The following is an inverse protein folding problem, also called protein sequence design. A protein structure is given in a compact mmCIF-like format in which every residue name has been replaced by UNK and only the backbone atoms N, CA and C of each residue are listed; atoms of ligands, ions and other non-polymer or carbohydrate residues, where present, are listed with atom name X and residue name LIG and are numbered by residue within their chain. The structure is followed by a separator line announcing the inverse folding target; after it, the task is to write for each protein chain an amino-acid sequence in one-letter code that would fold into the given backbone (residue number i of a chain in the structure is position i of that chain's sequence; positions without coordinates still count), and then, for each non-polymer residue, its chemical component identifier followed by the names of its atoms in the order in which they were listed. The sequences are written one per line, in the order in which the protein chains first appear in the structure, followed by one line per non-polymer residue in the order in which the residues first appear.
data_IF_575441786145
#
_entry.id   IF_575441786145
#
_cell.length_a   1.000
_cell.length_b   1.000
_cell.length_c   1.000
_cell.angle_alpha   90.00
_cell.angle_beta   90.00
_cell.angle_gamma   90.00
#
_symmetry.space_group_name_H-M   'P 1'
#
loop_
_entity.id
_entity.type
_entity.pdbx_description
1 polymer ?
#
# COMPACT_ATOMS: atom_id res chain seq x y z
N UNK A 1 -0.57 8.10 37.06
CA UNK A 1 0.42 7.97 36.32
C UNK A 1 -0.15 7.85 34.89
N UNK A 2 -0.25 8.90 34.22
CA UNK A 2 -0.84 8.65 32.82
C UNK A 2 0.80 8.23 32.28
N UNK A 3 0.88 6.84 31.63
CA UNK A 3 1.74 6.36 30.95
C UNK A 3 1.06 6.83 29.45
N UNK A 4 1.60 7.90 28.49
CA UNK A 4 1.04 8.03 27.04
C UNK A 4 2.36 6.83 26.62
N UNK A 5 1.33 6.22 26.02
CA UNK A 5 1.76 4.98 24.89
C UNK A 5 2.11 6.32 24.20
N UNK A 6 3.87 6.43 23.70
CA UNK A 6 4.37 7.07 22.78
C UNK A 6 3.98 5.78 21.88
N UNK A 7 3.32 6.35 20.88
CA UNK A 7 3.09 5.48 19.66
C UNK A 7 4.79 5.62 18.77
N UNK A 8 5.15 4.96 19.28
CA UNK A 8 6.32 4.60 18.27
C UNK A 8 6.23 4.99 16.63
N UNK A 9 6.81 5.78 16.58
CA UNK A 9 6.61 6.42 14.50
C UNK A 9 7.48 4.98 13.77
N UNK A 10 6.96 4.18 13.52
CA UNK A 10 7.68 3.33 12.98
C UNK A 10 8.59 4.13 12.15
N UNK A 11 9.63 3.54 12.59
CA UNK A 11 11.22 4.02 11.78
C UNK A 11 10.86 3.78 10.43
N UNK A 12 10.75 4.87 9.21
CA UNK A 12 11.11 4.68 7.86
C UNK A 12 12.25 3.72 7.50
N UNK A 13 12.62 3.11 6.67
CA UNK A 13 13.30 2.09 5.90
C UNK A 13 14.36 3.65 5.84
N UNK A 14 15.56 3.38 5.23
CA UNK A 14 16.39 3.93 4.78
C UNK A 14 16.66 4.44 3.40
N UNK A 15 16.80 5.62 2.24
CA UNK A 15 16.12 5.68 1.11
C UNK A 15 16.37 4.79 0.12
N UNK A 16 17.81 4.16 0.50
CA UNK A 16 17.93 3.17 -0.14
C UNK A 16 17.39 1.68 -0.37
N UNK A 17 16.52 1.47 0.58
CA UNK A 17 15.67 0.22 0.20
C UNK A 17 14.34 0.58 -0.34
N UNK A 18 14.24 1.60 -0.92
CA UNK A 18 12.83 2.16 -1.81
C UNK A 18 13.42 1.64 -3.66
N UNK A 19 14.81 1.90 -3.46
CA UNK A 19 15.05 2.18 -4.85
C UNK A 19 15.28 0.80 -5.25
N UNK A 20 15.54 0.55 -6.89
CA UNK A 20 16.08 -0.62 -7.54
C UNK A 20 14.96 -2.01 -6.89
N UNK A 21 14.96 -2.69 -7.56
CA UNK A 21 14.14 -3.72 -7.06
C UNK A 21 13.81 -3.94 -5.38
N UNK A 22 13.24 -3.34 -5.10
CA UNK A 22 12.87 -3.55 -3.91
C UNK A 22 11.24 -4.22 -3.75
N UNK A 23 10.95 -4.83 -2.75
CA UNK A 23 9.64 -5.42 -2.28
C UNK A 23 9.63 -4.56 -1.02
N UNK A 24 8.24 -4.10 -1.59
CA UNK A 24 7.57 -3.36 -0.16
C UNK A 24 6.27 -3.36 -0.61
N UNK A 25 5.45 -3.44 0.66
CA UNK A 25 4.30 -4.24 1.09
C UNK A 25 3.37 -2.58 1.81
N UNK A 26 3.06 -2.05 0.74
CA UNK A 26 2.24 -0.77 1.14
C UNK A 26 1.04 -0.88 1.83
N UNK A 27 0.48 -0.12 2.76
CA UNK A 27 -0.71 -0.01 3.58
C UNK A 27 -1.27 1.53 3.52
N UNK A 28 -2.21 1.61 3.10
CA UNK A 28 -2.94 3.44 2.92
C UNK A 28 -4.02 3.36 3.68
N UNK A 29 -3.90 3.75 4.88
CA UNK A 29 -5.04 3.62 5.75
C UNK A 29 -5.98 5.10 5.58
N UNK A 30 -7.07 5.08 5.52
CA UNK A 30 -7.92 6.20 5.21
C UNK A 30 -7.89 7.20 7.24
N UNK A 31 -7.77 8.22 6.97
CA UNK A 31 -7.99 9.01 7.89
C UNK A 31 -9.23 8.86 8.13
N UNK A 32 -9.31 8.87 10.13
CA UNK A 32 -10.62 8.25 10.93
C UNK A 32 -11.24 6.91 10.59
N UNK A 33 -9.78 6.35 9.73
CA UNK A 33 -10.95 5.06 9.21
C UNK A 33 -12.16 4.88 8.79
N UNK A 34 -12.26 5.70 7.68
CA UNK A 34 -13.33 6.08 6.97
C UNK A 34 -14.07 5.17 5.79
N UNK A 35 -15.11 4.92 5.58
CA UNK A 35 -15.44 4.01 4.95
C UNK A 35 -16.56 4.19 4.06
N UNK A 36 -16.79 3.96 2.80
CA UNK A 36 -17.66 4.77 1.48
C UNK A 36 -16.73 4.98 0.41
N UNK A 37 -16.07 5.08 0.48
CA UNK A 37 -15.69 5.79 -0.55
C UNK A 37 -14.97 4.27 -1.79
N UNK A 38 -14.67 3.54 -1.20
CA UNK A 38 -14.89 2.25 -2.22
C UNK A 38 -15.91 1.55 -3.30
N UNK A 39 -16.14 2.40 -3.72
CA UNK A 39 -17.43 2.10 -4.47
C UNK A 39 -16.79 2.27 -6.24
N UNK A 40 -17.36 1.42 -7.00
CA UNK A 40 -17.14 0.88 -8.31
C UNK A 40 -16.27 2.02 -9.33
N UNK A 41 -16.83 3.49 -9.48
CA UNK A 41 -15.99 4.41 -9.95
C UNK A 41 -14.75 4.51 -9.23
N UNK A 42 -14.44 4.37 -7.66
CA UNK A 42 -13.09 4.46 -7.31
C UNK A 42 -12.11 3.77 -7.70
N UNK A 43 -12.79 2.54 -7.95
CA UNK A 43 -12.22 1.54 -7.81
C UNK A 43 -11.77 1.60 -9.43
N UNK A 44 -12.07 1.81 -10.61
CA UNK A 44 -11.79 1.89 -11.88
C UNK A 44 -10.87 2.92 -11.86
N UNK A 45 -10.59 3.52 -11.43
CA UNK A 45 -9.70 4.77 -11.38
C UNK A 45 -8.84 4.93 -10.64
N UNK A 46 -8.90 4.27 -9.57
CA UNK A 46 -7.55 3.24 -8.47
C UNK A 46 -6.82 2.24 -9.49
N UNK A 47 -7.13 1.48 -10.63
CA UNK A 47 -6.62 0.50 -11.34
C UNK A 47 -5.87 1.29 -12.15
N UNK A 48 -6.59 2.40 -13.02
CA UNK A 48 -5.93 3.32 -13.99
C UNK A 48 -4.64 3.74 -13.23
N UNK A 49 -4.89 4.57 -12.42
CA UNK A 49 -3.94 5.46 -11.58
C UNK A 49 -2.36 4.37 -11.22
N UNK A 50 -2.84 3.19 -10.62
CA UNK A 50 -1.84 2.29 -10.40
C UNK A 50 -0.95 1.82 -11.65
N UNK A 51 -1.61 0.95 -12.55
CA UNK A 51 -1.34 1.01 -13.59
C UNK A 51 -0.47 2.17 -14.65
N UNK A 52 -0.74 3.17 -14.13
CA UNK A 52 0.11 4.63 -15.13
C UNK A 52 1.01 4.86 -14.16
N UNK A 53 0.91 4.70 -12.90
CA UNK A 53 2.30 4.85 -12.02
C UNK A 53 3.52 3.69 -11.99
N UNK A 54 2.94 2.34 -11.68
CA UNK A 54 3.81 1.55 -12.14
C UNK A 54 4.60 1.95 -13.37
N UNK A 55 3.87 2.14 -14.62
CA UNK A 55 4.76 1.93 -15.60
C UNK A 55 5.88 3.23 -15.81
N UNK A 56 5.30 4.28 -15.23
CA UNK A 56 5.76 5.46 -15.11
C UNK A 56 7.31 5.53 -14.48
N UNK A 57 7.15 4.31 -13.09
CA UNK A 57 8.11 4.82 -12.20
C UNK A 57 8.74 3.27 -12.22
N UNK A 58 8.64 2.61 -13.07
CA UNK A 58 9.43 1.55 -13.43
C UNK A 58 9.11 0.29 -12.15
N UNK A 59 7.91 -0.12 -12.03
CA UNK A 59 7.63 -1.08 -10.86
C UNK A 59 6.45 -1.82 -11.24
N UNK A 60 6.17 -3.10 -10.59
CA UNK A 60 5.37 -4.02 -10.58
C UNK A 60 4.24 -4.08 -9.31
N UNK A 61 2.93 -4.08 -9.37
CA UNK A 61 2.05 -4.61 -8.38
C UNK A 61 1.48 -5.51 -8.78
N UNK A 62 1.82 -6.96 -8.34
CA UNK A 62 1.44 -8.59 -8.03
C UNK A 62 0.08 -8.42 -7.83
N UNK A 63 -0.03 -8.10 -6.44
CA UNK A 63 -1.64 -7.51 -5.74
C UNK A 63 -1.48 -6.61 -4.58
N UNK A 64 -2.71 -6.48 -4.51
CA UNK A 64 -3.26 -5.53 -3.71
C UNK A 64 -4.65 -6.05 -3.24
N UNK A 65 -5.31 -5.20 -2.10
CA UNK A 65 -6.25 -5.60 -1.62
C UNK A 65 -7.44 -4.26 -1.00
N UNK A 66 -7.89 -3.86 -1.85
CA UNK A 66 -9.20 -2.44 -1.30
C UNK A 66 -9.83 -3.23 0.05
N UNK A 67 -9.22 -2.65 1.21
CA UNK A 67 -10.31 -3.31 2.61
C UNK A 67 -11.20 -1.64 2.23
N UNK A 68 -12.56 -1.98 2.90
CA UNK A 68 -13.31 -0.87 3.37
C UNK A 68 -13.09 0.31 3.79
N UNK A 69 -11.62 0.41 4.72
CA UNK A 69 -10.92 1.64 5.39
C UNK A 69 -9.76 2.33 5.25
N UNK A 70 -9.00 0.84 4.06
CA UNK A 70 -7.61 0.87 3.63
C UNK A 70 -7.14 0.24 2.50
N UNK A 71 -6.00 0.18 2.15
CA UNK A 71 -5.44 -0.43 0.78
C UNK A 71 -4.29 -1.16 1.22
N UNK A 72 -3.68 -2.26 1.15
CA UNK A 72 -2.87 -2.72 0.25
C UNK A 72 -2.14 -3.42 -0.99
N UNK A 73 -1.39 -2.93 -0.76
CA UNK A 73 -0.51 -3.29 -2.28
C UNK A 73 1.00 -4.09 -1.84
N UNK A 74 1.48 -4.33 -2.59
CA UNK A 74 2.33 -4.93 -2.96
C UNK A 74 3.12 -4.94 -4.10
N UNK A 75 4.34 -4.05 -3.88
CA UNK A 75 5.33 -3.61 -5.24
C UNK A 75 6.90 -3.48 -5.17
N UNK A 76 7.26 -4.14 -6.45
CA UNK A 76 8.60 -4.80 -6.73
C UNK A 76 8.57 -3.76 -7.90
N UNK A 77 10.29 -3.37 -7.54
CA UNK A 77 10.61 -2.40 -8.28
C UNK A 77 11.12 -3.51 -9.39
N UNK A 78 11.18 -2.75 -10.87
CA UNK A 78 11.85 -3.50 -12.36
C UNK A 78 13.22 -3.06 -12.43
N UNK A 79 13.11 -1.82 -12.23
CA UNK A 79 14.54 -0.89 -12.84
C UNK A 79 15.04 -0.39 -11.39
N UNK A 80 16.39 -0.43 -11.85
CA UNK A 80 17.42 0.36 -11.19
C UNK A 80 16.72 1.67 -10.34
N UNK A 81 16.25 2.49 -11.66
CA UNK A 81 15.94 3.81 -11.58
C UNK A 81 14.36 4.27 -11.10
N UNK A 82 13.79 2.71 -10.13
CA UNK A 82 12.69 2.79 -9.37
C UNK A 82 13.22 3.67 -7.92
N UNK A 83 12.01 4.45 -7.40
CA UNK A 83 12.19 5.02 -6.72
C UNK A 83 10.49 5.19 -6.03
N UNK A 84 10.53 3.82 -5.40
CA UNK A 84 9.03 3.59 -4.96
C UNK A 84 8.60 4.45 -3.62
N UNK A 85 9.21 5.71 -2.98
CA UNK A 85 8.71 6.48 -2.19
C UNK A 85 8.13 7.64 -3.25
N UNK A 86 8.58 8.43 -4.05
CA UNK A 86 8.06 8.68 -5.46
C UNK A 86 7.37 8.41 -6.06
N UNK A 87 7.20 6.99 -6.32
CA UNK A 87 6.07 6.51 -7.23
C UNK A 87 4.64 6.47 -6.16
N UNK A 88 5.15 6.45 -5.01
CA UNK A 88 3.86 6.46 -3.86
C UNK A 88 2.95 7.90 -3.62
N UNK A 89 4.20 8.87 -3.53
CA UNK A 89 4.13 10.30 -3.32
C UNK A 89 2.80 10.54 -4.59
N UNK A 90 3.32 10.17 -5.84
CA UNK A 90 2.68 10.55 -7.05
C UNK A 90 1.43 10.01 -6.94
N UNK A 91 1.54 8.35 -6.68
CA UNK A 91 0.34 7.67 -6.71
C UNK A 91 -0.93 8.48 -5.56
N UNK A 92 -0.31 9.01 -4.57
CA UNK A 92 -1.66 9.38 -3.32
C UNK A 92 -2.14 10.64 -4.17
N UNK A 93 -0.99 11.63 -4.84
CA UNK A 93 -1.20 12.89 -5.27
C UNK A 93 -2.78 12.57 -6.42
N UNK A 94 -2.48 11.50 -7.05
CA UNK A 94 -3.47 11.35 -8.40
C UNK A 94 -4.72 10.45 -7.75
N UNK A 95 -4.51 10.09 -6.27
CA UNK A 95 -5.96 9.44 -5.55
C UNK A 95 -6.97 10.81 -4.66
N UNK A 96 -5.98 11.56 -4.16
CA UNK A 96 -6.51 12.24 -3.22
C UNK A 96 -7.69 13.19 -4.31
N UNK A 97 -7.84 13.86 -4.96
CA UNK A 97 -9.25 13.91 -5.32
C UNK A 97 -10.38 13.53 -5.92
N UNK A 98 -9.68 12.16 -5.97
CA UNK A 98 -10.92 11.18 -6.33
C UNK A 98 -11.62 11.21 -4.75
N UNK A 99 -10.66 10.79 -3.63
CA UNK A 99 -11.33 10.60 -2.81
C UNK A 99 -12.03 11.63 -2.10
N UNK A 100 -11.48 13.29 -2.04
CA UNK A 100 -11.94 14.34 -1.74
C UNK A 100 -13.45 14.22 -2.18
N UNK A 101 -13.77 14.01 -2.82
CA UNK A 101 -15.26 13.84 -4.06
C UNK A 101 -16.27 12.81 -3.08
N UNK A 102 -15.55 12.41 -2.56
CA UNK A 102 -16.33 11.00 -1.93
C UNK A 102 -15.88 11.08 0.07
N UNK A 103 -15.93 12.25 0.14
CA UNK A 103 -15.44 13.00 1.23
C UNK A 103 -14.51 11.84 2.65
N UNK A 104 -13.60 11.38 1.40
CA UNK A 104 -12.53 10.09 2.21
C UNK A 104 -11.01 11.27 1.99
N UNK A 105 -9.75 10.64 2.76
CA UNK A 105 -8.30 11.12 2.57
C UNK A 105 -7.97 10.28 3.07
N UNK A 106 -6.43 9.85 2.91
CA UNK A 106 -5.20 9.06 3.68
C UNK A 106 -4.93 9.78 4.70
N UNK A 107 -4.74 8.79 5.40
CA UNK A 107 -3.73 9.37 6.83
C UNK A 107 -2.06 10.27 6.33
N UNK A 108 -1.63 10.75 6.80
CA UNK A 108 -0.85 11.69 6.46
C UNK A 108 0.39 10.87 6.46
N UNK A 109 1.12 9.55 7.16
CA UNK A 109 2.05 8.57 6.58
C UNK A 109 1.25 7.33 6.37
N UNK A 110 1.73 6.79 5.51
CA UNK A 110 1.66 4.92 4.49
C UNK A 110 2.38 4.48 5.99
N UNK A 111 1.87 3.64 5.98
CA UNK A 111 2.68 2.61 6.71
C UNK A 111 3.38 1.56 5.70
N UNK A 112 4.71 1.38 5.62
CA UNK A 112 5.01 0.24 4.55
C UNK A 112 6.85 -0.49 5.70
N UNK A 113 6.25 -1.72 4.85
CA UNK A 113 7.45 -2.70 5.56
C UNK A 113 8.08 -3.26 4.20
N UNK A 114 9.44 -2.83 4.20
CA UNK A 114 10.50 -3.68 3.14
C UNK A 114 10.53 -5.22 3.53
N UNK A 115 9.95 -6.18 2.30
CA UNK A 115 10.59 -7.38 2.57
C UNK A 115 12.04 -7.45 2.27
N UNK A 116 12.66 -7.81 3.31
CA UNK A 116 13.99 -7.81 3.05
C UNK A 116 14.60 -8.77 2.18
N UNK A 117 15.69 -8.46 1.80
CA UNK A 117 16.64 -8.88 1.16
C UNK A 117 17.87 -9.96 1.98
N UNK A 118 17.00 -11.14 2.53
CA UNK A 118 18.09 -11.83 3.12
C UNK A 118 17.62 -13.26 2.49
N UNK A 119 18.25 -14.24 2.67
CA UNK A 119 17.57 -15.57 2.11
C UNK A 119 16.66 -16.06 1.96
N UNK A 120 14.96 -15.66 2.52
CA UNK A 120 14.33 -15.90 2.15
C UNK A 120 13.40 -15.06 2.00
N UNK A 121 13.80 -14.28 0.71
CA UNK A 121 13.26 -13.43 -0.08
C UNK A 121 11.47 -14.13 -0.94
N UNK A 122 11.86 -15.24 -1.06
CA UNK A 122 10.52 -16.02 -1.85
C UNK A 122 9.61 -16.12 -0.41
N UNK A 123 9.92 -16.99 0.08
CA UNK A 123 8.92 -17.16 1.62
C UNK A 123 8.05 -15.89 2.32
N UNK A 124 8.91 -14.99 2.57
CA UNK A 124 8.52 -13.58 2.64
C UNK A 124 7.46 -12.95 1.81
N UNK A 125 7.80 -13.41 0.52
CA UNK A 125 7.20 -12.73 -0.49
C UNK A 125 5.59 -13.24 -0.68
N UNK A 126 5.64 -14.30 -0.84
CA UNK A 126 4.53 -15.77 -0.72
C UNK A 126 3.50 -15.13 0.87
N UNK A 127 4.34 -14.65 1.87
CA UNK A 127 3.55 -14.67 3.13
C UNK A 127 3.39 -13.05 3.45
N UNK A 128 3.41 -12.38 2.41
CA UNK A 128 3.08 -11.17 2.41
C UNK A 128 2.02 -10.98 1.27
N UNK A 129 1.96 -11.82 0.03
CA UNK A 129 0.86 -11.99 -0.66
C UNK A 129 -0.05 -12.58 -0.32
N UNK A 130 0.00 -14.02 0.17
CA UNK A 130 -1.09 -14.54 1.21
C UNK A 130 -1.82 -13.63 1.72
N UNK A 131 -1.23 -12.82 2.98
CA UNK A 131 -2.03 -12.06 3.48
C UNK A 131 -2.32 -10.82 3.35
N UNK A 132 -2.13 -10.26 1.93
CA UNK A 132 -3.03 -9.48 1.57
C UNK A 132 -4.00 -10.23 1.12
N UNK A 133 -4.21 -11.29 0.12
CA UNK A 133 -5.02 -11.85 -0.69
C UNK A 133 -5.94 -12.66 0.31
N UNK A 134 -5.77 -13.04 1.70
CA UNK A 134 -6.61 -13.45 2.19
C UNK A 134 -7.23 -12.27 3.58
N UNK A 135 -6.77 -11.18 3.48
CA UNK A 135 -7.00 -9.94 4.24
C UNK A 135 -9.15 -9.90 4.11
N UNK A 136 -9.37 -9.73 2.93
CA UNK A 136 -11.39 -10.03 3.21
C UNK A 136 -11.61 -11.06 3.98
N UNK A 137 -11.30 -12.22 3.58
CA UNK A 137 -11.54 -13.64 4.66
C UNK A 137 -11.35 -13.55 6.03
N UNK A 138 -10.08 -12.89 6.36
CA UNK A 138 -9.94 -12.62 7.75
C UNK A 138 -10.82 -11.41 8.65
N UNK A 139 -11.26 -10.37 7.90
CA UNK A 139 -12.20 -9.29 8.32
C UNK A 139 -13.81 -9.92 8.09
N UNK A 140 -14.15 -11.43 7.61
CA UNK A 140 -15.16 -11.67 7.44
C UNK A 140 -16.18 -11.27 6.46
N UNK A 141 -15.54 -10.09 5.42
CA UNK A 141 -16.02 -9.85 4.27
C UNK A 141 -16.51 -10.65 3.62
N UNK A 142 -15.62 -11.99 2.89
CA UNK A 142 -16.04 -13.03 2.41
C UNK A 142 -15.77 -14.05 2.92
N UNK A 143 -16.11 -15.37 2.63
CA UNK A 143 -16.58 -16.78 3.22
C UNK A 143 -14.75 -16.87 3.46
N UNK A 144 -14.98 -17.75 3.86
CA UNK A 144 -12.93 -18.75 3.68
C UNK A 144 -13.22 -19.72 2.94
N UNK A 145 -12.74 -19.94 1.64
CA UNK A 145 -12.92 -20.89 1.08
C UNK A 145 -11.43 -22.43 1.27
#
# INVERSE_FOLDING_TARGET
MNTTKRHDHLKRLPPEYYRGKAYIHWSLTMEERKTGWLIPTFYYKFREILTHTAFRFGFCCPIYCCMPDHIHLLWIGLLESCDQRLAMRYFRTQLNPILEKLNARFQVESYDHGVRDDERIESAFESVAEYVARNPERRGLVPVN
#
